data_IF_758744284154
#
_entry.id   IF_758744284154
#
_cell.length_a   1.000
_cell.length_b   1.000
_cell.length_c   1.000
_cell.angle_alpha   90.00
_cell.angle_beta   90.00
_cell.angle_gamma   90.00
#
_symmetry.space_group_name_H-M   'P 1'
#
loop_
_entity.id
_entity.type
_entity.pdbx_description
1 polymer ?
#
# COMPACT_ATOMS: atom_id res chain seq x y z
N UNK A 1 4.56 -17.51 12.22
CA UNK A 1 3.67 -18.82 12.14
C UNK A 1 4.03 -19.64 10.31
N UNK A 2 4.05 -20.25 10.26
CA UNK A 2 3.65 -21.38 9.05
C UNK A 2 1.99 -21.55 8.21
N UNK A 3 1.38 -20.38 8.29
CA UNK A 3 -0.11 -20.34 8.31
C UNK A 3 -0.13 -20.01 6.58
N UNK A 4 -1.19 -20.86 6.33
CA UNK A 4 -1.63 -21.48 5.00
C UNK A 4 -1.82 -19.72 4.10
N UNK A 5 -1.12 -19.28 3.44
CA UNK A 5 -1.33 -17.89 3.05
C UNK A 5 -3.20 -17.67 2.40
N UNK A 6 -3.99 -18.76 1.70
CA UNK A 6 -5.48 -19.45 1.45
C UNK A 6 -5.64 -18.98 2.71
N UNK A 7 -5.49 -19.16 3.59
CA UNK A 7 -6.40 -19.19 5.29
C UNK A 7 -6.64 -17.80 5.33
N UNK A 8 -7.49 -17.23 5.40
CA UNK A 8 -8.19 -15.55 5.81
C UNK A 8 -7.25 -15.38 7.50
N UNK A 9 -6.54 -14.17 7.00
CA UNK A 9 -5.99 -13.70 8.25
C UNK A 9 -6.15 -12.37 8.89
N UNK A 10 -6.80 -12.31 10.02
CA UNK A 10 -6.80 -11.10 10.31
C UNK A 10 -5.79 -10.77 11.64
N UNK A 11 -5.16 -9.36 11.49
CA UNK A 11 -4.68 -8.91 12.90
C UNK A 11 -5.24 -7.94 13.43
N UNK A 12 -5.41 -7.63 14.63
CA UNK A 12 -6.50 -6.63 15.64
C UNK A 12 -6.37 -7.08 16.99
N UNK A 13 -7.82 -6.45 16.78
CA UNK A 13 -8.68 -6.52 18.45
C UNK A 13 -9.29 -7.67 18.63
N UNK A 14 -9.52 -8.46 19.86
CA UNK A 14 -9.96 -10.06 19.97
C UNK A 14 -11.15 -9.69 19.50
N UNK A 15 -12.21 -10.77 18.67
CA UNK A 15 -12.98 -10.36 18.00
C UNK A 15 -14.50 -10.95 19.04
N UNK A 16 -13.85 -11.33 20.38
CA UNK A 16 -14.65 -12.36 21.17
C UNK A 16 -16.05 -12.89 20.40
N UNK A 17 -15.93 -13.48 19.68
CA UNK A 17 -16.95 -14.19 18.75
C UNK A 17 -18.10 -13.35 18.16
N UNK A 18 -17.48 -12.53 17.35
CA UNK A 18 -18.29 -11.49 17.64
C UNK A 18 -19.20 -9.87 18.36
N UNK A 19 -18.49 -10.58 19.54
CA UNK A 19 -18.93 -9.43 21.02
C UNK A 19 -17.83 -8.74 21.11
N UNK A 20 -16.57 -8.52 19.99
CA UNK A 20 -15.49 -8.11 20.60
C UNK A 20 -15.65 -6.16 20.65
N UNK A 21 -14.90 -5.65 21.24
CA UNK A 21 -14.67 -4.10 20.91
C UNK A 21 -13.27 -3.64 20.01
N UNK A 22 -12.88 -3.24 19.14
CA UNK A 22 -11.56 -2.32 18.53
C UNK A 22 -11.60 -2.68 17.26
N UNK A 23 -10.53 -2.86 16.59
CA UNK A 23 -10.70 -2.99 14.70
C UNK A 23 -9.58 -3.71 14.58
N UNK A 24 -9.95 -3.66 13.57
CA UNK A 24 -8.54 -4.44 12.26
C UNK A 24 -7.25 -3.83 12.46
N UNK A 25 -6.65 -3.75 12.43
CA UNK A 25 -5.08 -3.41 12.19
C UNK A 25 -4.63 -3.92 10.67
N UNK A 26 -4.48 -5.30 10.60
CA UNK A 26 -4.76 -5.82 9.19
C UNK A 26 -5.00 -7.10 9.20
N UNK A 27 -4.79 -7.49 7.66
CA UNK A 27 -5.04 -8.52 7.29
C UNK A 27 -4.46 -9.00 5.53
N UNK A 28 -4.61 -10.25 5.58
CA UNK A 28 -4.13 -10.78 4.46
C UNK A 28 -5.19 -10.70 3.40
N UNK A 29 -4.14 -11.16 2.17
CA UNK A 29 -5.28 -10.93 0.67
C UNK A 29 -6.70 -11.35 1.16
N UNK A 30 -6.30 -13.45 1.50
CA UNK A 30 -7.79 -13.84 1.89
C UNK A 30 -8.92 -13.35 2.50
N UNK A 31 -8.14 -12.52 3.70
CA UNK A 31 -9.31 -11.70 4.41
C UNK A 31 -10.05 -10.56 3.42
N UNK A 32 -9.16 -9.94 2.54
CA UNK A 32 -9.46 -8.78 2.13
C UNK A 32 -10.27 -9.35 0.95
N UNK A 33 -10.47 -10.66 0.65
CA UNK A 33 -11.54 -10.73 -0.39
C UNK A 33 -13.41 -11.15 -0.12
N UNK A 34 -13.22 -11.54 1.36
CA UNK A 34 -14.49 -10.80 2.31
C UNK A 34 -14.37 -9.70 2.65
N UNK A 35 -13.76 -8.34 2.11
CA UNK A 35 -14.17 -7.49 2.10
C UNK A 35 -13.36 -6.44 3.33
N UNK A 36 -12.11 -6.90 4.20
CA UNK A 36 -11.98 -6.93 5.30
C UNK A 36 -10.77 -5.54 5.06
N UNK A 37 -10.80 -4.50 5.65
CA UNK A 37 -9.99 -3.60 5.58
C UNK A 37 -9.46 -3.32 6.89
N UNK A 38 -8.95 -2.57 7.34
CA UNK A 38 -7.49 -2.16 7.88
C UNK A 38 -8.47 -0.85 8.98
N UNK A 39 -8.87 -0.64 9.86
CA UNK A 39 -9.89 0.08 10.46
C UNK A 39 -10.98 -0.40 10.78
N UNK A 40 -11.85 -1.29 9.72
CA UNK A 40 -13.36 -1.88 10.06
C UNK A 40 -13.11 -2.15 11.73
N UNK A 41 -14.55 -1.85 12.13
CA UNK A 41 -14.30 -2.48 13.33
C UNK A 41 -14.33 -3.89 13.06
N UNK A 42 -13.94 -4.73 14.17
CA UNK A 42 -13.42 -6.24 14.86
C UNK A 42 -14.95 -7.18 14.45
N UNK A 43 -16.16 -6.84 14.78
CA UNK A 43 -17.08 -7.13 14.78
C UNK A 43 -18.05 -7.10 13.88
N UNK A 44 -17.58 -6.57 12.60
CA UNK A 44 -17.91 -6.38 11.16
C UNK A 44 -16.99 -7.23 11.15
N UNK A 45 -15.64 -7.09 10.68
CA UNK A 45 -14.76 -8.03 10.28
C UNK A 45 -15.18 -9.29 10.52
N UNK A 46 -15.74 -9.98 12.11
CA UNK A 46 -16.41 -11.37 12.73
C UNK A 46 -17.34 -11.83 11.52
N UNK A 47 -18.05 -11.23 11.22
CA UNK A 47 -19.51 -11.29 10.36
C UNK A 47 -19.04 -11.14 9.25
N UNK A 48 -18.61 -10.89 8.58
CA UNK A 48 -17.89 -11.08 6.82
C UNK A 48 -17.02 -12.35 6.85
N UNK A 49 -16.51 -12.84 7.86
CA UNK A 49 -14.97 -13.75 8.02
C UNK A 49 -15.16 -14.49 9.16
N UNK A 50 -16.26 -14.96 9.78
CA UNK A 50 -15.63 -15.74 10.61
C UNK A 50 -14.57 -16.61 11.01
N UNK A 51 -14.25 -16.84 12.56
CA UNK A 51 -13.02 -17.99 13.01
C UNK A 51 -13.61 -18.43 13.58
N UNK A 52 -12.76 -19.61 14.07
CA UNK A 52 -13.11 -20.72 14.66
C UNK A 52 -13.91 -20.24 16.11
N UNK A 53 -15.39 -21.16 16.20
CA UNK A 53 -15.80 -22.59 16.08
C UNK A 53 -16.39 -22.82 14.58
N UNK A 54 -17.01 -21.38 14.44
CA UNK A 54 -17.92 -20.92 12.92
C UNK A 54 -17.48 -21.01 11.67
N UNK A 55 -15.93 -21.32 11.67
CA UNK A 55 -15.18 -20.26 10.37
C UNK A 55 -14.17 -20.58 10.36
N UNK A 56 -13.04 -20.74 9.09
CA UNK A 56 -11.71 -21.05 9.41
C UNK A 56 -10.58 -19.73 9.25
N UNK A 57 -11.65 -18.52 10.01
CA UNK A 57 -10.21 -17.55 9.74
C UNK A 57 -10.10 -17.33 10.73
N UNK A 58 -8.51 -16.98 10.90
CA UNK A 58 -7.35 -16.50 11.83
C UNK A 58 -7.65 -15.47 12.59
N UNK A 59 -7.59 -15.12 13.85
CA UNK A 59 -7.68 -14.04 14.03
C UNK A 59 -6.45 -13.78 14.88
N UNK A 60 -5.67 -12.82 15.39
CA UNK A 60 -4.57 -12.67 15.98
C UNK A 60 -4.92 -11.37 16.59
N UNK A 61 -3.93 -10.80 17.99
CA UNK A 61 -3.12 -9.85 18.39
C UNK A 61 -2.00 -9.44 17.63
N UNK A 62 -1.66 -8.29 17.54
CA UNK A 62 -0.40 -7.82 16.77
C UNK A 62 0.78 -8.06 17.62
N UNK A 63 1.82 -8.60 17.24
CA UNK A 63 2.87 -8.65 18.21
C UNK A 63 3.57 -7.59 18.40
N UNK A 64 3.58 -6.90 19.62
CA UNK A 64 4.66 -5.28 20.01
C UNK A 64 6.03 -5.76 19.24
N UNK A 65 6.53 -4.95 18.90
CA UNK A 65 7.75 -4.74 18.27
C UNK A 65 8.14 -5.26 17.13
N UNK A 66 7.57 -6.85 16.64
CA UNK A 66 7.64 -7.14 15.57
C UNK A 66 7.99 -6.48 14.41
N UNK A 67 6.71 -5.42 14.10
CA UNK A 67 6.29 -4.82 12.81
C UNK A 67 7.77 -3.85 12.77
N UNK A 68 7.98 -3.47 13.89
CA UNK A 68 9.30 -2.14 14.21
C UNK A 68 10.48 -2.60 13.59
N UNK A 69 10.49 -3.56 14.01
CA UNK A 69 11.93 -4.62 13.58
C UNK A 69 11.89 -5.87 12.56
N UNK A 70 10.42 -5.78 11.93
CA UNK A 70 10.57 -5.99 10.34
C UNK A 70 10.76 -4.65 9.60
N UNK A 71 10.43 -3.25 10.02
CA UNK A 71 10.89 -2.60 8.83
C UNK A 71 12.28 -1.89 9.14
N UNK A 72 12.94 -1.94 10.14
CA UNK A 72 14.20 -1.50 10.20
C UNK A 72 15.16 -2.37 9.26
N UNK A 73 14.91 -3.38 8.81
CA UNK A 73 15.30 -4.37 8.43
C UNK A 73 14.85 -4.15 6.83
N UNK A 74 13.90 -4.01 6.45
CA UNK A 74 13.43 -3.50 5.22
C UNK A 74 14.19 -2.07 4.75
N UNK A 75 14.01 -1.12 5.55
CA UNK A 75 14.73 0.07 5.59
C UNK A 75 16.48 0.43 5.93
N UNK A 76 17.16 -0.23 5.84
CA UNK A 76 18.27 -0.84 5.76
C UNK A 76 18.60 -1.61 4.76
N UNK A 77 17.66 -2.46 4.04
CA UNK A 77 18.24 -3.42 2.76
C UNK A 77 17.83 -2.13 1.60
N UNK A 78 17.00 -1.13 1.83
CA UNK A 78 16.71 -0.23 0.66
C UNK A 78 17.36 0.83 0.54
N UNK A 79 18.38 1.12 2.08
CA UNK A 79 18.99 2.95 2.49
C UNK A 79 20.42 2.84 1.26
N UNK A 80 20.96 1.66 1.21
CA UNK A 80 22.68 2.10 0.36
C UNK A 80 21.90 2.17 -1.38
N UNK A 81 20.58 2.09 -1.62
CA UNK A 81 20.34 2.32 -2.95
C UNK A 81 19.76 4.02 -3.77
N UNK A 82 20.00 4.70 -2.19
CA UNK A 82 19.37 6.12 -3.09
C UNK A 82 20.31 7.01 -2.01
N UNK A 83 20.79 8.22 -2.85
CA UNK A 83 21.60 9.34 -2.03
C UNK A 83 20.13 10.27 -1.10
N UNK A 84 19.10 9.88 -1.29
CA UNK A 84 18.14 10.88 -0.34
C UNK A 84 17.01 9.55 -0.31
N UNK A 85 16.75 9.07 1.15
CA UNK A 85 16.10 8.29 1.32
C UNK A 85 15.28 8.48 3.13
N UNK A 86 13.76 8.74 2.57
CA UNK A 86 13.06 8.94 3.17
C UNK A 86 12.24 7.75 3.91
N UNK A 87 11.83 7.41 4.91
CA UNK A 87 10.78 6.67 5.45
C UNK A 87 9.16 7.64 5.93
N UNK A 88 8.34 6.79 4.86
CA UNK A 88 7.50 8.05 5.20
C UNK A 88 6.33 7.35 5.98
N UNK A 89 6.73 6.16 6.27
CA UNK A 89 5.48 4.79 7.46
C UNK A 89 6.29 3.89 7.80
N UNK A 90 6.19 3.06 8.91
CA UNK A 90 6.74 1.82 9.13
C UNK A 90 6.81 0.69 7.93
N UNK A 91 6.31 0.91 7.02
CA UNK A 91 5.81 -0.02 5.34
C UNK A 91 6.28 0.76 4.02
N UNK A 92 6.51 1.90 4.22
CA UNK A 92 6.79 2.72 3.08
C UNK A 92 7.97 3.65 3.27
N UNK A 93 8.76 3.61 2.01
CA UNK A 93 9.93 4.63 1.76
C UNK A 93 10.00 5.35 0.81
N UNK A 94 10.58 6.49 0.68
CA UNK A 94 10.47 7.47 -0.61
C UNK A 94 12.68 7.21 -0.97
N UNK A 95 12.71 6.91 -2.21
CA UNK A 95 13.93 6.63 -2.54
C UNK A 95 14.05 7.68 -3.53
N UNK A 96 15.23 8.86 -3.66
CA UNK A 96 15.63 9.45 -4.90
C UNK A 96 16.53 8.52 -5.50
N UNK A 97 16.72 7.63 -6.76
CA UNK A 97 17.58 7.03 -7.20
C UNK A 97 17.98 8.05 -8.43
N UNK A 98 17.60 8.90 -8.67
CA UNK A 98 17.93 9.94 -10.03
C UNK A 98 19.74 9.93 -10.27
N UNK A 99 20.38 10.02 -8.98
CA UNK A 99 21.74 10.18 -9.25
C UNK A 99 22.40 8.86 -9.47
N UNK A 100 21.59 7.55 -9.11
CA UNK A 100 21.84 6.21 -8.68
C UNK A 100 21.44 5.57 -10.43
N UNK A 101 20.84 5.92 -11.02
CA UNK A 101 20.39 5.42 -12.28
C UNK A 101 20.76 6.70 -13.49
N UNK A 102 21.72 7.65 -12.81
CA UNK A 102 21.54 8.64 -13.83
C UNK A 102 20.51 9.42 -15.22
N UNK A 103 19.47 9.53 -14.41
CA UNK A 103 18.06 9.58 -14.90
C UNK A 103 17.59 8.67 -15.75
N UNK A 104 18.17 7.44 -16.06
CA UNK A 104 17.80 6.34 -17.04
C UNK A 104 16.37 5.70 -16.01
N UNK A 105 15.51 5.47 -16.95
CA UNK A 105 14.53 4.31 -16.32
C UNK A 105 14.01 3.21 -16.70
N UNK A 106 15.19 2.60 -17.12
CA UNK A 106 15.03 1.18 -17.27
C UNK A 106 15.83 0.87 -16.38
N UNK A 107 17.16 1.65 -15.84
CA UNK A 107 18.46 1.47 -14.93
C UNK A 107 17.48 1.23 -13.59
N UNK A 108 16.55 2.22 -13.11
CA UNK A 108 15.33 2.76 -12.53
C UNK A 108 14.55 1.15 -12.32
N UNK A 109 13.99 0.61 -13.34
CA UNK A 109 13.23 -0.62 -13.04
C UNK A 109 13.97 -1.79 -12.92
N UNK A 110 15.28 -1.36 -13.29
CA UNK A 110 16.11 -2.83 -12.51
C UNK A 110 16.68 -2.75 -11.43
N UNK A 111 16.98 -1.46 -10.86
CA UNK A 111 17.39 -1.27 -9.12
C UNK A 111 16.07 -1.68 -8.88
N UNK A 112 14.76 -1.54 -8.73
CA UNK A 112 13.47 -1.75 -8.39
C UNK A 112 13.73 -3.07 -8.01
N UNK A 113 13.48 -4.05 -9.03
CA UNK A 113 13.79 -5.70 -9.30
C UNK A 113 14.97 -5.85 -7.85
N UNK A 114 15.67 -5.54 -8.44
CA UNK A 114 17.31 -5.91 -7.02
C UNK A 114 16.76 -5.47 -5.56
N UNK A 115 16.05 -4.32 -5.48
CA UNK A 115 15.70 -4.26 -4.25
C UNK A 115 14.75 -5.02 -3.98
N UNK A 116 13.63 -5.29 -4.25
CA UNK A 116 12.56 -6.35 -4.60
C UNK A 116 13.02 -7.88 -3.99
N UNK A 117 13.94 -7.84 -4.61
CA UNK A 117 14.96 -9.74 -4.67
C UNK A 117 15.48 -9.59 -3.38
N UNK A 118 16.14 -8.56 -3.21
CA UNK A 118 17.18 -8.53 -1.63
C UNK A 118 15.86 -8.76 -0.77
N UNK A 119 14.65 -8.02 -0.66
CA UNK A 119 13.34 -7.94 0.67
C UNK A 119 13.06 -9.34 0.68
N UNK A 120 12.58 -10.31 -0.33
CA UNK A 120 12.48 -11.36 -0.56
C UNK A 120 13.19 -12.52 0.03
N UNK A 121 14.27 -12.19 -0.63
CA UNK A 121 15.88 -13.48 -0.04
C UNK A 121 15.84 -12.89 1.38
N UNK A 122 16.11 -11.93 2.18
CA UNK A 122 16.38 -11.71 3.43
C UNK A 122 15.65 -11.68 4.39
N UNK A 123 14.41 -11.16 3.77
CA UNK A 123 13.42 -11.20 4.73
C UNK A 123 11.94 -12.27 4.49
N UNK A 124 12.02 -13.06 3.80
CA UNK A 124 10.67 -13.34 3.00
C UNK A 124 9.38 -12.68 2.52
N UNK A 125 9.26 -11.36 2.95
CA UNK A 125 8.87 -10.14 2.37
C UNK A 125 8.03 -9.98 1.14
N UNK A 126 7.07 -9.58 0.55
CA UNK A 126 7.12 -9.07 -0.55
C UNK A 126 6.54 -7.70 -0.49
N UNK A 127 7.52 -6.48 -1.51
CA UNK A 127 7.09 -5.63 -1.78
C UNK A 127 7.11 -5.17 -2.65
N UNK A 128 5.68 -4.13 -2.94
CA UNK A 128 5.01 -3.55 -4.53
C UNK A 128 6.35 -1.72 -4.58
N UNK A 129 6.86 -1.39 -5.64
CA UNK A 129 7.44 -0.65 -6.00
C UNK A 129 6.51 0.13 -7.13
N UNK A 130 6.53 1.27 -6.54
CA UNK A 130 6.18 2.40 -7.93
C UNK A 130 7.21 3.15 -8.18
N UNK A 131 7.23 3.32 -9.56
CA UNK A 131 8.71 4.76 -10.33
C UNK A 131 7.75 5.69 -10.94
N UNK A 132 8.17 7.08 -10.53
CA UNK A 132 7.98 8.20 -10.90
C UNK A 132 8.39 9.21 -11.08
N UNK A 133 7.90 10.21 -11.67
CA UNK A 133 9.14 11.69 -11.61
C UNK A 133 8.32 12.32 -10.51
N UNK A 134 7.48 11.94 -9.43
CA UNK A 134 7.28 12.47 -8.26
C UNK A 134 6.88 11.27 -7.17
N UNK A 135 6.84 11.82 -6.35
CA UNK A 135 6.17 10.92 -5.20
C UNK A 135 4.67 10.85 -5.01
N UNK A 136 3.62 11.39 -5.34
CA UNK A 136 2.42 11.08 -6.00
C UNK A 136 2.34 9.88 -6.78
N UNK A 137 3.36 10.20 -7.93
CA UNK A 137 3.35 8.88 -8.85
C UNK A 137 3.87 8.14 -8.63
N UNK A 138 4.86 7.78 -7.87
CA UNK A 138 5.72 6.73 -7.68
C UNK A 138 4.70 5.69 -6.31
N UNK A 139 3.98 6.54 -5.10
CA UNK A 139 2.65 5.96 -4.20
C UNK A 139 1.77 5.53 -5.36
N UNK A 140 0.96 6.59 -6.19
CA UNK A 140 0.15 5.61 -6.56
C UNK A 140 0.62 4.66 -7.51
N UNK A 141 2.12 4.28 -8.69
CA UNK A 141 2.14 3.22 -9.07
C UNK A 141 2.45 2.15 -8.34
N UNK A 142 3.27 2.36 -6.57
CA UNK A 142 2.86 1.38 -5.92
C UNK A 142 1.60 0.39 -5.74
N UNK A 143 0.43 0.94 -6.09
CA UNK A 143 -0.73 0.44 -5.64
C UNK A 143 -1.04 -0.32 -6.93
N UNK A 144 -0.74 0.03 -8.06
CA UNK A 144 -1.16 -1.02 -9.50
C UNK A 144 -0.82 -2.46 -9.70
N UNK A 145 0.58 -2.80 -8.61
CA UNK A 145 0.35 -4.69 -9.76
C UNK A 145 0.62 -5.21 -8.09
N UNK A 146 -0.21 -4.49 -7.12
CA UNK A 146 -0.18 -5.17 -5.64
C UNK A 146 -0.32 -7.01 -5.58
N UNK A 147 -0.14 -7.72 -5.02
CA UNK A 147 0.55 -7.91 -3.89
C UNK A 147 1.92 -8.03 -4.98
N UNK A 148 3.35 -7.30 -4.33
CA UNK A 148 4.32 -7.83 -4.60
C UNK A 148 4.96 -7.17 -6.61
N UNK A 149 4.27 -6.22 -6.90
CA UNK A 149 4.20 -6.04 -8.06
C UNK A 149 5.39 -4.55 -8.13
N UNK A 150 5.86 -4.51 -9.70
CA UNK A 150 6.27 -3.39 -10.02
C UNK A 150 5.46 -2.26 -11.02
N UNK A 151 5.97 -1.11 -10.89
CA UNK A 151 4.96 -0.34 -11.80
C UNK A 151 5.75 0.95 -12.17
N UNK A 152 6.12 1.49 -13.14
CA UNK A 152 6.80 2.79 -13.85
C UNK A 152 5.65 3.37 -14.75
N UNK A 153 5.66 4.70 -13.96
CA UNK A 153 5.01 5.81 -14.92
C UNK A 153 5.91 6.76 -15.87
N UNK A 154 5.93 6.81 -17.08
CA UNK A 154 6.99 7.71 -17.70
C UNK A 154 6.45 8.95 -17.44
N UNK A 155 6.84 9.66 -17.99
CA UNK A 155 6.68 11.53 -18.03
C UNK A 155 5.56 11.63 -19.17
N UNK A 156 5.70 11.17 -20.41
CA UNK A 156 4.71 10.92 -21.18
C UNK A 156 3.63 10.03 -20.88
N UNK A 157 3.68 9.38 -20.16
CA UNK A 157 2.32 8.91 -19.61
C UNK A 157 1.56 9.32 -18.82
N UNK A 158 1.93 10.31 -18.27
CA UNK A 158 1.69 11.08 -17.10
C UNK A 158 0.33 11.42 -16.87
N UNK A 159 -0.24 12.11 -18.26
CA UNK A 159 -1.46 12.75 -18.79
C UNK A 159 -2.53 10.83 -18.26
N UNK A 160 -2.05 10.40 -18.86
CA UNK A 160 -2.73 9.04 -18.96
C UNK A 160 -3.46 8.19 -18.25
N UNK A 161 -2.18 8.03 -17.26
CA UNK A 161 -1.86 7.68 -16.11
C UNK A 161 -2.94 8.07 -15.36
N UNK A 162 -3.48 9.28 -15.35
CA UNK A 162 -4.06 10.54 -14.53
C UNK A 162 -5.31 10.68 -15.02
N UNK A 163 -5.92 10.38 -16.04
CA UNK A 163 -6.52 10.95 -17.22
C UNK A 163 -8.18 10.85 -16.52
N UNK A 164 -8.36 9.42 -16.00
CA UNK A 164 -9.91 8.68 -15.67
C UNK A 164 -9.75 8.57 -14.24
N UNK A 165 -8.88 8.83 -13.28
CA UNK A 165 -9.03 8.28 -11.73
C UNK A 165 -9.67 9.52 -10.83
N UNK A 166 -10.63 8.78 -10.38
CA UNK A 166 -11.12 9.73 -9.23
C UNK A 166 -9.95 9.90 -8.14
N UNK A 167 -10.45 11.43 -8.42
CA UNK A 167 -9.66 12.05 -6.72
C UNK A 167 -9.50 11.86 -5.73
N UNK A 168 -10.15 10.30 -5.30
CA UNK A 168 -10.32 9.60 -3.95
C UNK A 168 -8.65 8.54 -4.00
N UNK A 169 -8.13 8.38 -5.76
CA UNK A 169 -6.98 7.62 -5.60
C UNK A 169 -5.80 8.00 -5.72
N UNK A 170 -5.58 9.39 -5.15
CA UNK A 170 -4.88 10.21 -4.95
C UNK A 170 -4.73 10.88 -3.48
N UNK A 171 -3.22 10.39 -3.32
CA UNK A 171 -3.39 10.28 -1.70
C UNK A 171 -2.65 11.84 -1.10
N UNK A 172 -4.08 11.82 -0.07
CA UNK A 172 -3.92 13.18 0.54
C UNK A 172 -5.55 13.66 0.28
N UNK A 173 -6.58 13.00 -0.32
CA UNK A 173 -7.72 13.32 -0.81
C UNK A 173 -8.41 12.13 -0.15
N UNK A 174 -8.82 12.38 1.21
CA UNK A 174 -10.19 11.39 1.89
C UNK A 174 -11.26 11.80 1.61
N UNK A 175 -12.32 11.29 1.81
CA UNK A 175 -13.52 11.12 1.84
C UNK A 175 -14.53 12.10 1.62
N UNK A 176 -14.26 13.12 2.74
CA UNK A 176 -14.17 14.52 2.97
C UNK A 176 -14.01 15.85 1.85
N UNK A 177 -13.07 15.58 1.52
CA UNK A 177 -12.12 16.46 0.13
C UNK A 177 -12.82 15.87 -0.94
N UNK A 178 -13.22 15.07 -0.80
CA UNK A 178 -13.14 14.10 -2.76
C UNK A 178 -14.75 14.91 -2.91
N UNK A 179 -15.89 14.40 -1.56
CA UNK A 179 -17.10 14.98 -1.32
C UNK A 179 -17.38 17.02 -1.20
N UNK A 180 -16.51 17.46 -0.89
CA UNK A 180 -16.46 18.81 -1.48
C UNK A 180 -15.81 19.02 -2.82
N UNK A 181 -15.23 18.12 -3.32
CA UNK A 181 -14.91 18.92 -4.91
C UNK A 181 -15.82 17.94 -6.13
N UNK A 182 -16.12 17.51 -5.50
CA UNK A 182 -17.55 17.21 -6.07
C UNK A 182 -18.56 17.71 -6.43
N UNK A 183 -18.63 18.71 -4.82
CA UNK A 183 -19.67 19.68 -4.62
C UNK A 183 -19.47 20.69 -5.85
N UNK A 184 -17.90 20.70 -6.29
CA UNK A 184 -17.46 21.88 -7.20
C UNK A 184 -17.71 20.82 -8.96
N UNK A 185 -18.24 20.25 -8.84
CA UNK A 185 -17.96 19.36 -10.08
C UNK A 185 -16.72 18.72 -10.49
N UNK A 186 -15.81 18.51 -9.91
CA UNK A 186 -14.40 17.93 -9.90
C UNK A 186 -13.88 16.79 -9.20
N UNK A 187 -14.62 15.41 -9.98
CA UNK A 187 -14.84 13.97 -9.92
C UNK A 187 -13.28 13.21 -9.79
N UNK A 188 -12.38 14.28 -11.36
CA UNK A 188 -11.08 13.05 -11.70
C UNK A 188 -10.07 14.13 -12.02
N UNK A 189 -8.93 13.76 -11.95
CA UNK A 189 -7.67 14.57 -12.09
C UNK A 189 -8.22 15.66 -13.28
N UNK A 190 -8.56 14.95 -14.32
CA UNK A 190 -9.08 15.60 -15.71
C UNK A 190 -9.76 17.11 -15.53
N UNK A 191 -10.96 16.90 -14.60
CA UNK A 191 -11.66 18.00 -14.01
C UNK A 191 -10.98 18.99 -13.12
N UNK A 192 -9.86 18.57 -12.08
CA UNK A 192 -8.74 19.54 -11.88
C UNK A 192 -7.91 19.83 -12.73
N UNK A 193 -7.35 19.38 -13.57
CA UNK A 193 -6.65 20.19 -14.13
C UNK A 193 -7.47 20.99 -15.47
N UNK A 194 -8.39 21.01 -15.87
CA UNK A 194 -8.93 21.96 -16.55
C UNK A 194 -9.60 23.09 -16.10
N UNK A 195 -9.55 23.03 -14.44
CA UNK A 195 -9.44 23.96 -13.66
C UNK A 195 -8.58 25.30 -13.73
N UNK A 196 -7.37 24.91 -14.24
CA UNK A 196 -6.28 25.19 -14.05
C UNK A 196 -5.74 26.83 -15.06
N UNK A 197 -7.05 26.78 -16.62
CA UNK A 197 -6.74 26.74 -17.82
C UNK A 197 -7.84 28.18 -17.45
N UNK A 198 -8.41 28.01 -17.08
CA UNK A 198 -9.26 29.86 -16.75
C UNK A 198 -8.93 30.57 -15.84
#
# INVERSE_FOLDING_TARGET
HNLDPSIPLIIGSDPQQGRGRGIVSTCNYAARDFGIRSAMPITEAWRRCPGSPIGDAVYMRGTRGLYSRASRKVMAILRPFAAKFEPASIDEAYLDVTEYCAGDWDAALALARKMKLCIEEELGLSASFGIGSTRILAKMGSEENKPGGIHRTMPSEIHTFFADRSLRQIPGIGPKTATRLSEWGIETMSDALGIGEL
#
